data_IF_119323174759
#
_entry.id   IF_119323174759
#
_cell.length_a   1.000
_cell.length_b   1.000
_cell.length_c   1.000
_cell.angle_alpha   90.00
_cell.angle_beta   90.00
_cell.angle_gamma   90.00
#
_symmetry.space_group_name_H-M   'P 1'
#
loop_
_entity.id
_entity.type
_entity.pdbx_description
1 polymer ?
#
# COMPACT_ATOMS: atom_id res chain seq x y z
N UNK A 1 -33.45 -2.19 28.74
CA UNK A 1 -32.62 -1.67 28.53
C UNK A 1 -31.24 -2.60 27.78
N UNK A 2 -31.24 -3.41 26.53
CA UNK A 2 -30.49 -3.95 26.24
C UNK A 2 -29.10 -3.61 26.43
N UNK A 3 -28.64 -4.22 27.02
CA UNK A 3 -26.74 -4.12 26.97
C UNK A 3 -26.41 -3.85 25.51
N UNK A 4 -25.58 -3.26 24.82
CA UNK A 4 -24.97 -3.47 23.43
C UNK A 4 -23.64 -4.20 23.90
N UNK A 5 -23.61 -5.08 23.44
CA UNK A 5 -22.55 -6.10 23.46
C UNK A 5 -21.31 -5.77 22.36
N UNK A 6 -20.23 -5.75 23.31
CA UNK A 6 -18.97 -5.36 22.43
C UNK A 6 -18.47 -6.47 22.11
N UNK A 7 -17.73 -6.13 20.80
CA UNK A 7 -17.12 -7.43 19.97
C UNK A 7 -15.71 -6.68 20.10
N UNK A 8 -14.94 -8.06 20.33
CA UNK A 8 -13.12 -7.79 20.05
C UNK A 8 -12.78 -8.07 18.94
N UNK A 9 -11.92 -7.71 18.33
CA UNK A 9 -11.57 -7.84 16.86
C UNK A 9 -10.22 -7.70 16.95
N UNK A 10 -9.73 -9.02 16.66
CA UNK A 10 -7.95 -8.86 16.54
C UNK A 10 -7.41 -7.91 15.69
N UNK A 11 -6.30 -7.08 16.18
CA UNK A 11 -5.74 -6.26 15.23
C UNK A 11 -4.64 -6.70 14.45
N UNK A 12 -4.13 -8.01 14.09
CA UNK A 12 -3.29 -8.59 13.14
C UNK A 12 -4.35 -9.47 12.13
N UNK A 13 -5.05 -9.93 12.84
CA UNK A 13 -5.68 -11.20 11.90
C UNK A 13 -7.29 -11.00 11.42
N UNK A 14 -7.89 -9.89 12.11
CA UNK A 14 -9.08 -9.51 12.09
C UNK A 14 -10.05 -10.58 12.50
N UNK A 15 -9.91 -11.81 13.77
CA UNK A 15 -10.65 -12.52 13.70
C UNK A 15 -11.39 -11.74 14.90
N UNK A 16 -12.91 -12.69 15.14
CA UNK A 16 -13.55 -11.64 16.14
C UNK A 16 -14.39 -12.67 16.73
N UNK A 17 -14.44 -12.11 18.31
CA UNK A 17 -15.12 -12.39 19.23
C UNK A 17 -16.23 -11.92 20.22
N UNK A 18 -16.70 -12.10 20.71
CA UNK A 18 -17.55 -11.64 22.02
C UNK A 18 -17.12 -11.59 23.26
N UNK A 19 -15.95 -12.58 22.85
CA UNK A 19 -15.26 -12.28 24.54
C UNK A 19 -13.68 -11.86 24.26
N UNK A 20 -13.34 -11.09 24.89
CA UNK A 20 -11.68 -10.82 25.02
C UNK A 20 -10.70 -11.93 25.14
N UNK A 21 -9.69 -12.49 24.68
CA UNK A 21 -8.44 -13.46 24.53
C UNK A 21 -7.18 -12.83 24.42
N UNK A 22 -6.48 -12.76 25.43
CA UNK A 22 -5.49 -12.11 25.73
C UNK A 22 -4.34 -12.77 24.32
N UNK A 23 -4.78 -14.03 23.62
CA UNK A 23 -3.89 -15.00 22.65
C UNK A 23 -5.30 -15.26 21.43
N UNK A 24 -4.74 -14.22 20.65
CA UNK A 24 -5.99 -14.40 19.53
C UNK A 24 -6.11 -15.95 19.00
N UNK A 25 -7.21 -16.46 19.02
CA UNK A 25 -7.38 -18.56 18.60
C UNK A 25 -7.08 -18.05 16.79
N UNK A 26 -7.06 -16.80 16.10
CA UNK A 26 -7.02 -16.42 14.60
C UNK A 26 -5.65 -16.98 14.42
N UNK A 27 -5.10 -16.01 14.85
CA UNK A 27 -3.35 -15.76 14.33
C UNK A 27 -2.62 -16.37 15.38
N UNK A 28 -2.77 -16.45 16.71
CA UNK A 28 -1.80 -17.18 17.67
C UNK A 28 -0.98 -15.64 18.27
N UNK A 29 -1.41 -14.57 17.67
CA UNK A 29 -0.45 -12.94 18.71
C UNK A 29 -1.31 -12.80 19.82
N UNK A 30 -0.26 -11.95 20.61
CA UNK A 30 -0.35 -11.66 21.96
C UNK A 30 -0.99 -10.41 21.76
N UNK A 31 -2.10 -10.03 22.88
CA UNK A 31 -2.82 -8.27 23.10
C UNK A 31 -2.98 -8.14 21.89
N UNK A 32 -3.75 -8.87 21.04
CA UNK A 32 -3.70 -8.13 19.79
C UNK A 32 -5.71 -7.74 19.33
N UNK A 33 -6.47 -8.34 20.78
CA UNK A 33 -7.85 -8.08 21.07
C UNK A 33 -8.05 -6.59 21.14
N UNK A 34 -8.48 -6.05 20.58
CA UNK A 34 -9.33 -4.63 20.22
C UNK A 34 -10.65 -4.63 20.85
N UNK A 35 -11.52 -3.78 22.12
CA UNK A 35 -12.57 -3.77 22.09
C UNK A 35 -13.25 -2.74 20.84
N UNK A 36 -14.38 -3.11 20.10
CA UNK A 36 -15.45 -2.44 19.23
C UNK A 36 -16.40 -2.71 19.55
N UNK A 37 -16.74 -1.30 19.61
CA UNK A 37 -18.70 -1.21 20.06
C UNK A 37 -19.52 -1.28 18.54
N UNK A 38 -20.46 -1.98 18.52
CA UNK A 38 -21.33 -1.97 17.20
C UNK A 38 -22.36 -0.91 18.08
N UNK A 39 -22.39 0.07 16.51
CA UNK A 39 -23.39 0.95 16.11
C UNK A 39 -24.80 1.13 15.80
N UNK A 40 -25.18 0.61 16.99
CA UNK A 40 -26.98 0.28 16.60
C UNK A 40 -27.71 0.78 15.48
N UNK A 41 -27.40 0.32 14.32
CA UNK A 41 -28.49 0.85 13.28
C UNK A 41 -29.49 0.06 13.16
N UNK A 42 -31.10 0.84 13.73
CA UNK A 42 -32.07 0.20 13.26
C UNK A 42 -32.67 0.70 12.13
N UNK A 43 -31.86 -0.35 10.96
CA UNK A 43 -32.69 -0.57 10.02
C UNK A 43 -33.33 -1.87 9.23
N UNK A 44 -34.42 -1.77 9.09
CA UNK A 44 -35.35 -3.41 9.19
C UNK A 44 -34.64 -3.87 7.63
N UNK A 45 -34.06 -5.25 8.00
CA UNK A 45 -33.88 -6.54 6.96
C UNK A 45 -34.74 -6.65 6.22
N UNK A 46 -34.90 -5.48 4.84
CA UNK A 46 -35.64 -6.33 3.68
C UNK A 46 -34.77 -7.39 3.10
N UNK A 47 -34.96 -8.26 3.33
CA UNK A 47 -34.62 -9.34 2.57
C UNK A 47 -34.73 -9.42 1.11
N UNK A 48 -33.41 -8.46 0.86
CA UNK A 48 -33.20 -8.61 -0.76
C UNK A 48 -32.69 -10.41 -1.00
N UNK A 49 -33.89 -11.33 -1.64
CA UNK A 49 -33.55 -12.40 -2.22
C UNK A 49 -31.94 -12.28 -3.20
N UNK A 50 -30.80 -12.23 -2.79
CA UNK A 50 -29.92 -12.55 -3.92
C UNK A 50 -30.08 -13.39 -4.65
N UNK A 51 -30.68 -13.31 -6.07
CA UNK A 51 -30.68 -14.43 -6.77
C UNK A 51 -29.07 -14.77 -7.34
N UNK A 52 -28.39 -15.71 -6.61
CA UNK A 52 -27.02 -16.07 -7.15
C UNK A 52 -27.06 -16.24 -8.65
N UNK A 53 -26.36 -15.41 -9.53
CA UNK A 53 -26.54 -15.75 -11.10
C UNK A 53 -24.97 -16.63 -11.22
N UNK A 54 -25.88 -17.62 -11.11
CA UNK A 54 -24.20 -19.07 -11.96
C UNK A 54 -23.13 -17.98 -12.72
N UNK A 55 -22.30 -17.76 -12.44
CA UNK A 55 -21.19 -17.30 -13.77
C UNK A 55 -21.11 -19.03 -14.59
N UNK A 56 -20.57 -18.51 -15.65
CA UNK A 56 -20.21 -19.96 -16.66
C UNK A 56 -18.91 -20.53 -15.87
N UNK A 57 -18.80 -21.78 -15.87
CA UNK A 57 -17.28 -22.49 -15.80
C UNK A 57 -16.65 -22.51 -17.45
N UNK A 58 -15.79 -21.38 -17.11
CA UNK A 58 -14.52 -21.59 -18.60
C UNK A 58 -13.71 -22.56 -18.17
N UNK A 59 -13.53 -23.16 -18.81
CA UNK A 59 -11.72 -24.52 -19.24
C UNK A 59 -11.21 -23.59 -19.23
N UNK A 60 -9.71 -23.96 -18.69
CA UNK A 60 -8.44 -23.50 -18.89
C UNK A 60 -7.74 -22.86 -20.40
N UNK A 61 -8.89 -23.99 -21.35
CA UNK A 61 -7.90 -24.16 -22.27
C UNK A 61 -8.80 -22.91 -23.25
N UNK A 62 -10.10 -22.10 -22.69
CA UNK A 62 -10.52 -21.31 -23.28
C UNK A 62 -10.62 -20.38 -23.02
N UNK A 63 -9.60 -19.94 -22.26
CA UNK A 63 -9.35 -18.91 -21.54
C UNK A 63 -8.33 -18.22 -22.43
N UNK A 64 -8.19 -17.11 -23.31
CA UNK A 64 -7.08 -16.62 -24.12
C UNK A 64 -5.66 -16.50 -22.65
N UNK A 65 -5.14 -17.00 -22.87
CA UNK A 65 -3.86 -16.47 -22.16
C UNK A 65 -2.90 -15.50 -22.83
N UNK A 66 -3.59 -14.07 -22.97
CA UNK A 66 -3.06 -13.24 -23.49
C UNK A 66 -2.38 -12.61 -22.91
N UNK A 67 -0.78 -12.21 -23.30
CA UNK A 67 0.69 -12.08 -21.93
C UNK A 67 0.02 -10.59 -21.59
N UNK A 68 -0.39 -11.08 -20.25
CA UNK A 68 -0.64 -10.50 -19.25
C UNK A 68 -0.49 -8.33 -19.48
N UNK A 69 -1.84 -7.95 -20.12
CA UNK A 69 -1.39 -6.22 -19.93
C UNK A 69 -0.87 -6.04 -19.13
N UNK A 70 0.33 -4.71 -18.89
CA UNK A 70 0.56 -3.98 -18.16
C UNK A 70 0.48 -2.58 -17.95
N UNK A 71 0.11 -2.33 -17.48
CA UNK A 71 0.28 -0.48 -17.50
C UNK A 71 1.34 -0.14 -16.90
N UNK A 72 2.11 0.53 -17.87
CA UNK A 72 3.18 1.25 -17.28
C UNK A 72 2.77 2.51 -16.51
N UNK A 73 3.44 2.59 -15.26
CA UNK A 73 3.41 3.76 -14.50
C UNK A 73 4.31 5.22 -14.96
N UNK A 74 4.65 5.45 -16.22
CA UNK A 74 5.95 6.45 -16.10
C UNK A 74 7.00 6.74 -15.43
N UNK A 75 7.01 5.66 -14.17
CA UNK A 75 7.64 5.77 -13.45
C UNK A 75 8.41 4.51 -12.86
N UNK A 76 10.09 4.32 -13.78
CA UNK A 76 10.68 2.91 -14.03
C UNK A 76 10.95 1.89 -12.36
N UNK A 77 11.24 2.86 -11.48
CA UNK A 77 11.78 2.72 -10.16
C UNK A 77 10.59 1.67 -9.78
N UNK A 78 8.94 2.71 -9.98
CA UNK A 78 8.17 2.18 -9.23
C UNK A 78 7.64 0.18 -9.91
N UNK A 79 7.37 0.54 -11.44
CA UNK A 79 7.29 -0.40 -12.52
C UNK A 79 8.17 -1.58 -11.96
N UNK A 80 9.30 -1.24 -11.94
CA UNK A 80 10.38 -2.83 -11.27
C UNK A 80 9.38 -3.11 -10.34
N UNK A 81 9.03 -2.53 -9.02
CA UNK A 81 8.66 -3.12 -8.09
C UNK A 81 7.64 -3.99 -8.07
N UNK A 82 6.36 -3.25 -8.99
CA UNK A 82 5.15 -4.03 -9.58
C UNK A 82 5.40 -5.15 -10.57
N UNK A 83 6.59 -5.57 -11.02
CA UNK A 83 7.16 -6.52 -11.88
C UNK A 83 6.98 -5.77 -13.40
N UNK A 84 7.06 -4.90 -13.69
CA UNK A 84 6.86 -4.15 -15.23
C UNK A 84 5.27 -3.53 -15.44
N UNK A 85 4.53 -3.27 -14.16
CA UNK A 85 3.58 -2.10 -14.78
C UNK A 85 2.58 -2.75 -14.09
N UNK A 86 1.43 -2.20 -13.72
CA UNK A 86 0.11 -2.37 -13.48
C UNK A 86 -0.73 -3.52 -13.83
N UNK A 87 -1.11 -4.45 -13.36
CA UNK A 87 -1.77 -5.06 -13.73
C UNK A 87 -3.68 -4.94 -13.81
N UNK A 88 -4.37 -5.14 -15.18
CA UNK A 88 -5.49 -4.90 -14.94
C UNK A 88 -6.30 -5.94 -14.27
N UNK A 89 -7.59 -5.01 -13.11
CA UNK A 89 -8.25 -5.35 -12.31
C UNK A 89 -7.39 -6.40 -10.75
N UNK A 90 -6.53 -5.62 -10.88
CA UNK A 90 -5.61 -5.59 -9.76
C UNK A 90 -5.68 -4.53 -8.27
N UNK A 91 -5.84 -4.75 -6.97
CA UNK A 91 -5.86 -4.28 -6.30
C UNK A 91 -4.25 -3.89 -5.20
N UNK A 92 -4.25 -3.12 -5.56
CA UNK A 92 -1.98 -2.68 -5.18
C UNK A 92 -2.84 -1.81 -3.77
N UNK A 93 -2.26 -2.60 -2.65
CA UNK A 93 -1.84 -1.48 -1.62
C UNK A 93 -0.83 -0.64 -1.40
N UNK A 94 -0.74 0.51 -1.26
CA UNK A 94 0.65 1.18 -1.09
C UNK A 94 0.48 1.67 0.79
N UNK A 95 1.31 1.19 0.85
CA UNK A 95 2.00 1.42 2.45
C UNK A 95 2.70 1.75 3.18
N UNK A 96 3.15 2.25 4.39
CA UNK A 96 4.08 2.76 4.52
C UNK A 96 3.88 4.26 5.76
N UNK A 97 4.62 4.88 6.49
CA UNK A 97 4.75 6.14 7.41
C UNK A 97 4.25 7.00 6.78
N UNK A 98 2.91 7.63 7.63
CA UNK A 98 2.49 8.97 7.87
C UNK A 98 3.76 10.09 6.89
N UNK A 99 3.56 10.91 6.07
CA UNK A 99 3.85 11.79 5.01
C UNK A 99 5.49 11.38 4.32
N UNK A 100 5.69 9.94 4.44
CA UNK A 100 6.78 9.61 3.78
C UNK A 100 6.84 9.57 1.91
N UNK A 101 5.46 10.19 1.54
CA UNK A 101 5.49 10.45 0.36
C UNK A 101 4.32 9.54 -0.21
N UNK A 102 3.57 8.78 -0.07
CA UNK A 102 2.61 7.90 -0.50
C UNK A 102 1.70 8.49 -1.77
N UNK A 103 1.27 9.65 -1.10
CA UNK A 103 -0.06 10.45 -1.73
C UNK A 103 0.61 11.11 -3.50
N UNK A 104 2.04 11.66 -3.13
CA UNK A 104 3.16 12.22 -3.50
C UNK A 104 2.98 11.42 -4.72
N UNK A 105 3.56 10.06 -4.75
CA UNK A 105 4.03 9.37 -5.65
C UNK A 105 2.63 9.09 -6.91
N UNK A 106 1.37 8.99 -6.32
CA UNK A 106 0.70 8.69 -7.08
C UNK A 106 0.40 9.40 -7.52
N UNK A 107 0.08 10.67 -7.04
CA UNK A 107 0.10 11.96 -7.98
C UNK A 107 0.92 12.15 -9.07
N UNK A 108 2.05 12.10 -8.68
CA UNK A 108 3.07 12.17 -10.24
C UNK A 108 2.37 11.04 -11.27
N UNK A 109 2.51 9.88 -10.34
CA UNK A 109 2.05 8.46 -11.56
C UNK A 109 1.15 8.89 -12.40
N UNK A 110 -0.67 9.77 -11.68
CA UNK A 110 -1.31 10.28 -12.76
C UNK A 110 -1.03 11.21 -13.52
N UNK A 111 0.05 12.11 -13.23
CA UNK A 111 0.71 13.07 -14.54
C UNK A 111 1.15 11.82 -15.91
N UNK A 112 1.18 10.88 -15.40
CA UNK A 112 1.87 9.80 -16.25
C UNK A 112 0.43 9.36 -17.18
N UNK A 113 -0.01 8.59 -16.10
CA UNK A 113 -1.23 7.93 -16.81
C UNK A 113 -2.42 8.47 -17.42
N UNK A 114 -2.50 10.18 -17.18
CA UNK A 114 -3.59 11.14 -17.59
C UNK A 114 -2.75 11.30 -19.42
N UNK A 115 -2.18 10.61 -19.53
CA UNK A 115 -1.74 11.28 -20.81
C UNK A 115 -2.58 10.26 -21.74
N UNK A 116 -2.75 9.30 -21.58
CA UNK A 116 -3.54 8.04 -22.05
C UNK A 116 -5.08 7.34 -21.52
N UNK A 117 -5.27 7.37 -20.42
CA UNK A 117 -5.92 6.86 -19.43
C UNK A 117 -6.84 7.95 -18.73
N UNK A 118 -7.87 7.48 -18.09
CA UNK A 118 -8.56 8.30 -17.19
C UNK A 118 -8.47 7.66 -16.16
N UNK A 119 -8.12 8.66 -14.87
CA UNK A 119 -7.59 8.33 -13.50
C UNK A 119 -8.73 8.98 -13.09
N UNK A 120 -9.08 8.10 -11.99
CA UNK A 120 -10.17 8.41 -10.27
C UNK A 120 -9.50 8.36 -9.52
N UNK A 121 -9.09 9.60 -9.36
CA UNK A 121 -8.21 10.29 -7.65
C UNK A 121 -9.25 10.57 -6.91
N UNK A 122 -9.99 9.56 -5.36
CA UNK A 122 -10.59 9.63 -4.51
C UNK A 122 -10.03 9.62 -3.11
N UNK A 123 -10.36 11.11 -2.44
CA UNK A 123 -9.50 11.17 -1.41
C UNK A 123 -10.89 11.26 0.11
N UNK A 124 -10.50 10.48 1.07
CA UNK A 124 -11.34 11.21 1.96
C UNK A 124 -10.78 11.66 3.20
N UNK A 125 -9.21 12.35 3.06
CA UNK A 125 -8.77 13.08 3.85
C UNK A 125 -8.74 14.61 3.63
N UNK A 126 -8.41 14.84 2.15
CA UNK A 126 -8.16 16.34 1.63
C UNK A 126 -9.21 16.49 0.81
N UNK A 127 -9.69 18.01 0.76
CA UNK A 127 -10.71 18.53 -0.19
C UNK A 127 -9.92 18.43 -1.68
N UNK A 128 -11.21 18.54 -2.57
CA UNK A 128 -10.34 18.65 -4.15
C UNK A 128 -9.52 20.35 -4.25
N UNK A 129 -9.61 21.43 -3.23
CA UNK A 129 -8.97 22.41 -3.71
C UNK A 129 -7.43 22.14 -3.17
N UNK A 130 -7.13 21.33 -2.00
CA UNK A 130 -6.13 20.90 -1.31
C UNK A 130 -5.26 20.27 -2.30
N UNK A 131 -6.06 19.21 -2.82
CA UNK A 131 -5.15 18.05 -3.79
C UNK A 131 -4.40 18.70 -5.30
N UNK A 132 -5.78 19.56 -5.76
CA UNK A 132 -5.40 20.52 -6.59
C UNK A 132 -3.84 21.74 -7.06
N UNK A 133 -3.82 22.14 -5.15
CA UNK A 133 -2.64 22.60 -4.94
C UNK A 133 -1.63 21.71 -5.10
N UNK A 134 -1.57 20.12 -4.55
CA UNK A 134 -0.55 19.85 -4.51
C UNK A 134 -0.03 19.14 -5.82
N UNK A 135 -1.19 18.84 -7.11
CA UNK A 135 -1.39 18.72 -8.13
C UNK A 135 0.11 19.80 -8.74
N UNK A 136 -0.43 21.17 -8.68
CA UNK A 136 0.27 22.00 -8.84
C UNK A 136 1.85 22.17 -8.59
N UNK A 137 1.83 21.85 -7.18
CA UNK A 137 3.33 21.95 -6.69
C UNK A 137 4.09 20.92 -7.42
N UNK A 138 3.47 19.72 -7.90
CA UNK A 138 4.13 18.24 -8.57
C UNK A 138 4.51 18.68 -10.16
N UNK A 139 3.68 19.77 -10.65
CA UNK A 139 3.46 19.80 -11.97
C UNK A 139 2.19 18.98 -13.08
N UNK A 140 1.26 18.41 -12.04
CA UNK A 140 0.68 17.45 -12.95
C UNK A 140 -0.83 18.46 -12.97
N UNK A 141 -0.49 18.07 -14.39
CA UNK A 141 -1.10 19.17 -15.17
C UNK A 141 -2.24 18.26 -16.53
N UNK A 142 -2.57 17.02 -16.23
CA UNK A 142 -3.64 16.37 -16.97
C UNK A 142 -4.48 16.54 -17.23
N UNK A 143 -5.23 16.35 -17.96
CA UNK A 143 -6.70 17.12 -17.86
C UNK A 143 -7.68 15.28 -17.26
N UNK A 144 -6.83 14.54 -17.63
CA UNK A 144 -7.63 12.85 -17.50
C UNK A 144 -7.69 12.50 -15.87
N UNK A 145 -7.84 13.23 -15.37
CA UNK A 145 -7.62 13.22 -13.95
C UNK A 145 -8.59 13.51 -12.84
N UNK A 146 -9.65 13.00 -12.50
CA UNK A 146 -10.96 13.41 -12.16
C UNK A 146 -10.73 13.22 -9.90
N UNK A 147 -11.35 14.05 -9.96
CA UNK A 147 -10.92 14.39 -8.49
C UNK A 147 -12.33 14.30 -7.61
N UNK A 148 -12.18 13.19 -7.18
CA UNK A 148 -14.09 12.71 -5.98
C UNK A 148 -13.25 12.74 -4.29
N UNK A 149 -13.82 13.91 -3.60
CA UNK A 149 -13.91 14.21 -2.12
C UNK A 149 -14.97 13.34 -1.61
N UNK A 150 -14.82 12.29 -1.06
CA UNK A 150 -15.84 11.46 -0.60
C UNK A 150 -15.53 10.45 0.72
N UNK A 151 -16.07 9.67 1.18
CA UNK A 151 -15.70 8.85 1.87
C UNK A 151 -16.77 7.50 1.85
N UNK A 152 -18.03 7.97 1.59
CA UNK A 152 -18.76 6.24 1.60
C UNK A 152 -18.53 5.77 0.23
N UNK A 153 -18.52 4.67 0.78
CA UNK A 153 -17.77 3.22 -0.14
C UNK A 153 -19.25 3.12 -1.63
N UNK A 154 -20.55 3.09 -0.89
CA UNK A 154 -21.26 2.97 -1.85
C UNK A 154 -21.30 3.75 -3.04
N UNK A 155 -21.64 5.72 -3.35
CA UNK A 155 -21.03 6.24 -3.57
C UNK A 155 -19.83 5.94 -4.31
N UNK A 156 -18.65 5.85 -3.51
CA UNK A 156 -17.53 5.38 -4.60
C UNK A 156 -17.78 4.76 -5.61
N UNK A 157 -18.49 3.43 -5.26
CA UNK A 157 -18.45 2.32 -6.17
C UNK A 157 -19.50 3.07 -7.55
N UNK A 158 -20.85 3.86 -7.15
CA UNK A 158 -21.42 4.00 -8.20
C UNK A 158 -20.99 5.20 -9.26
N UNK A 159 -20.00 6.01 -8.89
CA UNK A 159 -19.33 6.92 -9.44
C UNK A 159 -18.37 6.21 -10.31
N UNK A 160 -17.63 5.02 -9.43
CA UNK A 160 -16.85 4.27 -10.76
C UNK A 160 -17.58 3.54 -11.91
N UNK A 161 -18.82 2.76 -11.57
CA UNK A 161 -19.82 2.60 -12.41
C UNK A 161 -20.02 3.28 -13.36
N UNK A 162 -20.24 4.62 -13.35
CA UNK A 162 -20.58 5.30 -14.60
C UNK A 162 -19.85 6.18 -15.18
N UNK A 163 -18.57 6.58 -14.58
CA UNK A 163 -17.44 7.21 -14.92
C UNK A 163 -16.51 5.84 -15.51
N UNK A 164 -16.55 5.06 -15.49
CA UNK A 164 -15.63 3.96 -16.01
C UNK A 164 -13.99 4.23 -16.40
N UNK A 165 -13.69 4.83 -15.10
CA UNK A 165 -12.08 5.21 -15.37
C UNK A 165 -11.54 4.10 -15.72
N UNK A 166 -9.82 4.15 -15.51
CA UNK A 166 -9.11 3.10 -16.24
C UNK A 166 -8.22 2.94 -15.32
N UNK A 167 -8.00 3.40 -14.38
CA UNK A 167 -7.44 3.28 -12.82
C UNK A 167 -7.76 4.39 -11.83
N UNK A 168 -8.27 3.64 -10.41
CA UNK A 168 -8.72 4.32 -9.29
C UNK A 168 -7.33 4.18 -8.33
N UNK A 169 -7.54 5.54 -7.65
CA UNK A 169 -6.60 5.66 -6.87
C UNK A 169 -7.08 6.02 -5.26
N UNK A 170 -7.38 5.48 -4.28
CA UNK A 170 -8.21 5.05 -2.76
C UNK A 170 -7.13 5.74 -1.41
N UNK A 171 -7.04 7.10 -1.37
CA UNK A 171 -6.02 7.80 -0.31
C UNK A 171 -7.14 8.54 0.54
N UNK A 172 -7.27 8.10 1.46
CA UNK A 172 -7.04 6.66 2.32
C UNK A 172 -8.02 5.58 2.64
N UNK A 173 -7.35 4.44 2.73
CA UNK A 173 -8.83 3.54 3.09
C UNK A 173 -8.86 4.04 4.51
N UNK A 174 -8.31 3.94 5.71
CA UNK A 174 -8.76 4.40 6.77
C UNK A 174 -9.94 5.21 7.04
N UNK A 175 -10.03 6.14 6.02
CA UNK A 175 -11.39 6.85 5.94
C UNK A 175 -12.32 6.67 5.11
N UNK A 176 -12.04 5.35 4.55
CA UNK A 176 -13.32 5.19 3.69
C UNK A 176 -14.90 4.60 4.76
N UNK A 177 -15.85 4.50 4.80
CA UNK A 177 -17.32 4.51 5.17
C UNK A 177 -17.90 3.21 4.20
N UNK A 178 -18.36 1.96 4.82
CA UNK A 178 -19.16 1.23 4.61
C UNK A 178 -20.56 1.37 5.09
N UNK A 179 -21.66 1.69 5.09
CA UNK A 179 -23.06 2.18 5.83
C UNK A 179 -23.22 0.75 5.98
N UNK A 180 -23.13 -0.40 5.59
CA UNK A 180 -24.13 -1.48 6.00
C UNK A 180 -22.95 -1.95 7.05
N UNK A 181 -21.99 -1.50 7.52
CA UNK A 181 -20.77 -2.24 8.21
C UNK A 181 -21.40 -1.06 10.13
N UNK A 182 -21.57 -1.91 10.77
CA UNK A 182 -22.02 -0.93 12.06
C UNK A 182 -20.79 -0.61 13.11
N UNK A 183 -19.50 -0.91 12.76
CA UNK A 183 -18.42 -0.19 13.32
C UNK A 183 -18.15 1.08 13.02
N UNK A 184 -17.15 1.79 13.74
CA UNK A 184 -16.63 3.29 13.63
C UNK A 184 -15.71 3.03 11.83
N UNK A 185 -15.57 4.21 11.58
CA UNK A 185 -14.67 4.82 10.53
C UNK A 185 -12.92 4.02 11.29
N UNK A 186 -12.35 3.94 10.30
CA UNK A 186 -11.35 3.39 10.54
C UNK A 186 -10.86 2.25 11.86
N UNK A 187 -11.97 1.74 11.92
CA UNK A 187 -11.73 0.26 12.64
C UNK A 187 -11.43 -0.89 11.59
N UNK A 188 -10.59 -2.08 12.01
CA UNK A 188 -10.56 -3.28 11.73
C UNK A 188 -11.37 -3.62 10.61
N UNK A 189 -12.57 -3.68 10.81
CA UNK A 189 -14.02 -4.33 10.10
C UNK A 189 -14.22 -3.45 9.26
N UNK A 190 -14.57 -1.93 9.41
CA UNK A 190 -15.05 -1.37 8.63
C UNK A 190 -13.63 -1.13 7.02
N UNK A 191 -11.93 -0.92 7.52
CA UNK A 191 -11.49 -0.95 6.41
C UNK A 191 -11.13 -2.38 5.51
N UNK A 192 -11.47 -3.17 6.06
CA UNK A 192 -11.54 -4.98 5.97
C UNK A 192 -13.09 -4.79 4.74
N UNK A 193 -14.03 -4.40 4.83
CA UNK A 193 -15.09 -4.24 4.29
C UNK A 193 -15.09 -3.70 3.41
N UNK A 194 -14.68 -2.26 3.49
CA UNK A 194 -14.17 -1.40 2.35
C UNK A 194 -13.39 -2.12 1.44
N UNK A 195 -12.44 -2.62 1.86
CA UNK A 195 -11.36 -3.34 1.08
C UNK A 195 -12.04 -4.39 0.02
N UNK A 196 -12.79 -5.44 0.87
CA UNK A 196 -13.41 -6.00 0.10
C UNK A 196 -14.17 -6.05 -1.05
N UNK A 197 -15.40 -4.52 -1.09
CA UNK A 197 -15.95 -3.79 -2.11
C UNK A 197 -14.77 -3.41 -3.27
N UNK A 198 -13.66 -2.98 -2.95
CA UNK A 198 -12.91 -1.98 -3.98
C UNK A 198 -12.44 -3.69 -4.45
N UNK A 199 -11.99 -4.51 -3.98
CA UNK A 199 -11.42 -6.33 -4.67
C UNK A 199 -12.44 -6.07 -5.78
N UNK A 200 -13.70 -5.88 -5.09
CA UNK A 200 -14.82 -7.36 -6.45
C UNK A 200 -15.04 -5.87 -7.12
N UNK A 201 -14.77 -4.28 -7.21
CA UNK A 201 -15.48 -3.58 -8.28
C UNK A 201 -13.47 -4.08 -9.17
N UNK A 202 -12.72 -4.04 -8.42
CA UNK A 202 -11.42 -4.29 -9.65
C UNK A 202 -11.62 -5.76 -10.22
N UNK A 203 -11.68 -6.69 -9.76
CA UNK A 203 -12.32 -7.66 -10.83
C UNK A 203 -13.62 -7.75 -11.56
N UNK A 204 -14.26 -7.15 -11.02
CA UNK A 204 -15.80 -7.36 -11.66
C UNK A 204 -15.28 -6.30 -13.10
N UNK A 205 -14.93 -5.25 -12.86
CA UNK A 205 -14.74 -4.30 -14.25
C UNK A 205 -12.95 -4.36 -14.79
N UNK A 206 -12.43 -4.98 -13.95
CA UNK A 206 -11.01 -5.06 -15.15
C UNK A 206 -10.39 -3.70 -14.25
N UNK A 207 -10.67 -2.97 -13.61
CA UNK A 207 -10.31 -1.97 -13.41
C UNK A 207 -9.26 -2.12 -12.04
N UNK A 208 -7.95 -1.65 -12.05
CA UNK A 208 -7.26 -1.45 -10.92
C UNK A 208 -6.88 -0.63 -10.36
N UNK A 209 -6.83 -0.64 -8.84
CA UNK A 209 -7.76 0.20 -7.72
C UNK A 209 -5.96 -0.15 -6.99
N UNK A 210 -5.59 1.29 -6.66
CA UNK A 210 -4.43 1.81 -5.85
C UNK A 210 -5.43 2.25 -4.64
N UNK A 211 -4.62 1.55 -3.28
CA UNK A 211 -5.05 1.74 -2.05
C UNK A 211 -3.95 2.57 -1.09
N UNK A 212 -4.15 3.31 -0.57
CA UNK A 212 -3.24 4.06 0.27
C UNK A 212 -3.45 3.39 1.95
N UNK A 213 -2.74 3.03 2.09
CA UNK A 213 -2.88 2.44 3.88
C UNK A 213 -1.61 3.13 4.75
N UNK A 214 -1.78 3.50 6.04
CA UNK A 214 -1.11 4.43 7.21
C UNK A 214 -0.81 2.64 7.63
N UNK A 215 0.48 2.68 8.26
CA UNK A 215 0.94 2.37 9.20
C UNK A 215 1.07 2.48 11.21
N UNK A 216 0.10 2.35 11.79
CA UNK A 216 0.27 2.59 13.09
C UNK A 216 0.98 1.48 13.90
N UNK A 217 2.33 2.53 14.57
CA UNK A 217 2.69 1.78 15.64
C UNK A 217 2.48 1.43 16.64
N UNK A 218 1.36 2.16 16.93
CA UNK A 218 0.56 1.44 18.22
C UNK A 218 -0.55 1.10 18.25
N UNK A 219 -0.64 0.05 17.46
CA UNK A 219 -2.11 -1.01 17.68
C UNK A 219 -3.39 -0.71 17.31
N UNK A 220 -3.55 0.94 17.18
CA UNK A 220 -4.85 1.24 16.93
C UNK A 220 -5.59 1.02 16.23
N UNK A 221 -5.23 0.99 14.99
CA UNK A 221 -5.71 1.16 13.81
C UNK A 221 -5.58 -0.10 12.81
N UNK A 222 -6.96 -0.53 11.99
CA UNK A 222 -5.97 -1.86 11.13
C UNK A 222 -4.72 -0.93 10.10
N UNK A 223 -3.56 -2.40 10.51
CA UNK A 223 -2.41 -1.97 10.25
C UNK A 223 -2.55 -2.71 8.79
N UNK A 224 -1.69 -2.52 7.61
CA UNK A 224 -1.60 -3.25 6.46
C UNK A 224 -1.58 -4.29 6.17
N UNK A 225 -1.36 -5.29 7.43
CA UNK A 225 -1.38 -7.11 7.61
C UNK A 225 -2.85 -7.26 7.42
N UNK A 226 -3.73 -6.95 7.68
CA UNK A 226 -5.05 -7.22 7.75
C UNK A 226 -5.78 -7.36 6.14
N UNK A 227 -5.08 -5.95 5.53
CA UNK A 227 -5.46 -5.98 3.94
C UNK A 227 -4.47 -7.40 3.54
N UNK A 228 -3.58 -7.57 3.49
CA UNK A 228 -2.43 -8.25 2.84
C UNK A 228 -3.17 -9.54 2.02
N UNK A 229 -3.92 -10.37 3.03
CA UNK A 229 -4.71 -11.54 2.70
C UNK A 229 -5.65 -11.09 1.59
N UNK A 230 -5.97 -9.52 1.04
CA UNK A 230 -7.30 -9.58 0.58
C UNK A 230 -6.39 -8.97 -0.53
N UNK A 231 -5.72 -8.00 -0.76
CA UNK A 231 -4.64 -7.37 -1.90
C UNK A 231 -4.31 -8.26 -2.72
N UNK A 232 -3.72 -8.05 -3.59
CA UNK A 232 -2.82 -8.64 -5.07
C UNK A 232 -1.41 -8.31 -4.32
N UNK A 233 -1.13 -7.42 -4.87
CA UNK A 233 -0.13 -6.54 -4.03
C UNK A 233 0.38 -5.50 -2.89
N UNK A 234 1.30 -5.81 -2.54
CA UNK A 234 1.58 -4.80 -0.99
C UNK A 234 2.99 -4.34 -1.57
N UNK A 235 2.47 -3.18 -1.48
CA UNK A 235 3.97 -2.01 -1.37
C UNK A 235 4.40 -1.46 -0.26
N UNK A 236 5.80 -1.25 0.07
CA UNK A 236 5.67 -0.66 1.21
C UNK A 236 7.07 0.51 1.23
N UNK A 237 6.86 1.66 1.66
CA UNK A 237 7.33 2.63 1.30
C UNK A 237 8.11 2.96 2.28
N UNK A 238 9.42 2.74 2.53
CA UNK A 238 10.36 2.60 3.54
C UNK A 238 10.65 3.73 3.89
N UNK A 239 11.49 4.73 4.56
CA UNK A 239 12.77 6.10 4.79
C UNK A 239 12.62 6.60 6.13
N UNK A 240 13.85 6.79 6.25
CA UNK A 240 13.75 7.61 7.79
C UNK A 240 13.21 9.27 7.26
N UNK A 241 12.75 10.17 8.44
CA UNK A 241 12.92 11.46 8.04
C UNK A 241 13.66 12.56 7.91
N UNK A 242 15.46 12.09 8.35
CA UNK A 242 16.55 12.62 8.46
C UNK A 242 17.48 12.63 7.10
N UNK A 243 16.81 11.20 5.93
CA UNK A 243 17.41 11.53 4.58
C UNK A 243 16.46 11.88 3.72
N UNK A 244 16.95 12.29 2.33
CA UNK A 244 16.16 12.41 1.31
C UNK A 244 15.81 11.55 0.75
N UNK A 245 16.03 10.29 1.26
CA UNK A 245 15.83 8.76 0.17
C UNK A 245 14.49 7.72 0.96
N UNK A 246 14.17 6.70 -0.40
CA UNK A 246 12.84 6.55 0.30
C UNK A 246 12.79 5.40 -0.31
N UNK A 247 12.62 4.34 -0.19
CA UNK A 247 12.65 2.46 -0.49
C UNK A 247 11.25 2.34 -0.74
N UNK A 248 11.19 1.83 -2.22
CA UNK A 248 9.73 1.28 -2.17
C UNK A 248 9.82 -0.40 -2.27
N UNK A 249 9.52 -1.03 -1.60
CA UNK A 249 9.85 -2.87 -1.40
C UNK A 249 8.58 -3.35 -1.76
N UNK A 250 8.59 -4.55 -2.81
CA UNK A 250 6.94 -5.30 -2.93
C UNK A 250 7.28 -6.35 -1.34
N UNK A 251 6.54 -6.32 -0.69
CA UNK A 251 6.22 -7.24 0.54
C UNK A 251 5.47 -8.56 0.10
N UNK A 252 4.35 -8.31 -0.80
CA UNK A 252 3.55 -9.23 -1.78
C UNK A 252 3.05 -9.09 -2.96
N UNK A 253 3.14 -10.23 -3.86
CA UNK A 253 3.35 -9.61 -5.25
C UNK A 253 2.62 -10.50 -5.96
N UNK A 254 1.40 -10.94 -6.54
CA UNK A 254 1.23 -12.02 -7.12
C UNK A 254 1.25 -12.37 -8.65
N UNK A 255 1.66 -10.97 -9.67
CA UNK A 255 2.50 -11.12 -10.37
C UNK A 255 3.39 -10.56 -11.17
N UNK A 256 4.33 -10.98 -10.04
CA UNK A 256 5.44 -10.71 -10.19
C UNK A 256 6.47 -11.10 -8.66
N UNK A 257 8.04 -10.94 -8.72
CA UNK A 257 8.98 -10.90 -7.48
C UNK A 257 8.95 -9.45 -6.72
N UNK A 258 8.50 -10.53 -5.28
CA UNK A 258 8.74 -9.38 -4.27
C UNK A 258 10.05 -9.03 -3.97
N UNK A 259 11.08 -9.53 -4.45
CA UNK A 259 12.84 -9.21 -4.38
C UNK A 259 13.03 -8.00 -4.61
N UNK A 260 12.52 -7.06 -5.68
CA UNK A 260 12.59 -5.57 -6.11
C UNK A 260 12.65 -4.87 -5.23
N UNK A 261 13.59 -3.77 -5.31
CA UNK A 261 13.40 -2.23 -4.86
C UNK A 261 13.12 -1.11 -6.14
N UNK A 262 12.47 -0.54 -5.73
CA UNK A 262 12.52 0.77 -6.12
C UNK A 262 13.23 2.10 -5.24
N UNK A 263 13.85 2.64 -5.84
CA UNK A 263 14.43 4.11 -4.80
C UNK A 263 14.56 5.55 -5.19
N UNK A 264 13.91 5.78 -4.34
CA UNK A 264 13.71 7.52 -4.74
C UNK A 264 14.69 8.58 -3.87
N UNK A 265 14.44 9.54 -4.57
CA UNK A 265 15.13 10.78 -3.55
C UNK A 265 14.17 12.08 -3.47
N UNK A 266 13.44 12.43 -1.91
CA UNK A 266 12.36 13.52 -1.89
C UNK A 266 13.04 15.00 -2.57
N UNK A 267 12.37 15.28 -3.51
CA UNK A 267 13.10 16.90 -3.67
C UNK A 267 11.56 17.53 -3.79
N UNK A 268 12.22 19.00 -3.28
CA UNK A 268 10.61 20.04 -3.45
C UNK A 268 9.59 19.78 -4.37
N UNK A 269 10.02 19.36 -5.82
CA UNK A 269 9.13 19.12 -6.74
C UNK A 269 8.31 17.72 -6.45
N UNK A 270 8.50 16.79 -5.86
CA UNK A 270 8.11 15.56 -5.19
C UNK A 270 9.22 14.35 -5.10
N UNK A 271 8.82 13.61 -5.79
CA UNK A 271 9.93 12.06 -5.78
C UNK A 271 10.61 11.80 -7.06
N UNK A 272 11.53 12.13 -6.86
CA UNK A 272 12.10 11.43 -8.11
C UNK A 272 13.42 10.27 -7.95
N UNK A 273 13.11 9.50 -9.23
CA UNK A 273 13.91 8.32 -9.57
C UNK A 273 15.94 8.38 -9.47
N UNK A 274 16.05 7.35 -8.23
CA UNK A 274 17.21 7.41 -8.52
C UNK A 274 18.21 6.22 -9.53
N UNK A 275 18.61 6.43 -10.27
CA UNK A 275 18.86 5.95 -11.60
C UNK A 275 19.57 4.71 -11.20
N UNK A 276 21.12 5.44 -10.36
CA UNK A 276 21.73 4.65 -10.06
C UNK A 276 21.86 4.51 -8.28
N UNK A 277 21.37 3.98 -7.58
CA UNK A 277 21.77 3.75 -6.17
C UNK A 277 23.08 3.63 -5.63
N UNK A 278 23.82 3.04 -6.83
CA UNK A 278 25.42 2.09 -6.48
C UNK A 278 26.41 4.19 -6.10
N UNK A 279 25.99 4.71 -6.75
CA UNK A 279 26.83 6.00 -6.94
C UNK A 279 26.00 6.78 -5.89
N UNK A 280 24.66 6.97 -5.39
CA UNK A 280 24.27 7.44 -3.85
C UNK A 280 24.94 6.88 -2.68
N UNK A 281 24.90 5.59 -2.68
CA UNK A 281 25.46 4.65 -1.26
C UNK A 281 27.19 5.13 -1.49
N UNK A 282 28.23 5.30 -2.53
CA UNK A 282 29.51 5.40 -2.62
C UNK A 282 29.59 6.92 -2.79
N UNK A 283 28.67 7.89 -2.60
CA UNK A 283 29.01 9.32 -2.74
C UNK A 283 29.43 9.85 -0.95
N UNK A 284 30.36 10.18 -0.82
CA UNK A 284 30.86 10.59 0.42
C UNK A 284 32.21 10.00 0.89
N UNK A 285 32.29 8.49 0.00
CA UNK A 285 33.68 7.73 0.70
C UNK A 285 35.05 8.36 1.04
N UNK A 286 35.58 8.35 1.91
CA UNK A 286 36.76 8.84 2.10
C UNK A 286 37.80 8.31 1.26
N UNK A 287 38.42 8.62 0.63
CA UNK A 287 39.55 8.09 -0.07
C UNK A 287 41.07 7.93 0.64
N UNK A 288 41.26 6.77 0.24
CA UNK A 288 42.74 6.09 0.80
C UNK A 288 43.18 6.05 2.45
N UNK A 289 41.65 5.70 2.58
CA UNK A 289 41.44 4.99 4.52
C UNK A 289 41.17 4.05 4.25
N UNK A 290 42.33 3.43 5.69
CA UNK A 290 42.46 1.62 5.85
C UNK A 290 41.28 1.31 6.30
N UNK A 291 40.38 0.13 6.26
CA UNK A 291 39.12 -0.51 6.61
C UNK A 291 37.96 -0.63 6.27
N UNK A 292 38.01 0.60 4.86
CA UNK A 292 37.12 0.32 3.88
C UNK A 292 37.20 -0.73 2.69
N UNK A 293 35.90 -1.25 2.37
CA UNK A 293 36.06 -1.34 1.17
C UNK A 293 34.80 -1.67 0.52
N UNK A 294 34.25 -1.96 -0.93
CA UNK A 294 33.56 -1.47 -1.80
C UNK A 294 32.84 -3.48 -2.15
N UNK A 295 32.02 -3.66 -1.27
CA UNK A 295 31.02 -4.39 -1.41
C UNK A 295 30.12 -4.67 -2.80
N UNK A 296 29.50 -5.44 -3.38
CA UNK A 296 28.22 -6.18 -4.35
C UNK A 296 27.64 -6.43 -3.43
N UNK A 297 26.16 -5.84 -3.56
CA UNK A 297 25.30 -6.34 -2.52
C UNK A 297 23.90 -6.88 -3.56
N UNK A 298 23.66 -8.08 -3.81
CA UNK A 298 22.10 -8.33 -4.68
C UNK A 298 20.56 -7.63 -4.20
N UNK A 299 20.34 -6.95 -4.06
CA UNK A 299 18.78 -6.30 -3.90
C UNK A 299 18.12 -6.67 -5.13
N UNK A 300 17.29 -7.93 -4.82
CA UNK A 300 16.38 -8.41 -6.13
C UNK A 300 17.51 -8.84 -7.51
N UNK A 301 17.15 -8.09 -8.48
CA UNK A 301 17.53 -8.52 -10.01
C UNK A 301 18.84 -7.41 -9.96
N UNK A 302 18.48 -6.73 -9.32
CA UNK A 302 19.72 -5.54 -8.93
C UNK A 302 21.23 -5.03 -8.36
N UNK A 303 22.30 -5.35 -8.84
CA UNK A 303 23.51 -5.19 -7.90
C UNK A 303 23.63 -3.73 -7.75
N UNK A 304 23.65 -3.72 -6.03
CA UNK A 304 24.10 -2.04 -5.10
C UNK A 304 25.37 -2.23 -4.77
N UNK A 305 26.50 -1.21 -5.11
CA UNK A 305 27.92 -1.13 -4.47
C UNK A 305 27.34 -0.45 -3.45
N UNK A 306 27.71 -1.20 -2.37
CA UNK A 306 27.96 -0.33 -0.86
C UNK A 306 29.49 -0.57 -0.27
N UNK A 307 29.68 0.62 0.23
CA UNK A 307 30.87 0.82 1.39
C UNK A 307 30.79 -0.13 2.56
N UNK A 308 31.55 -1.16 2.65
CA UNK A 308 31.70 -1.70 3.95
C UNK A 308 33.19 -1.13 4.88
N UNK A 309 32.97 -0.85 5.89
CA UNK A 309 33.83 -0.22 6.84
C UNK A 309 33.90 -1.37 8.30
N UNK A 310 35.12 -1.73 8.29
CA UNK A 310 35.44 -2.51 9.55
C UNK A 310 36.36 -1.66 10.39
N UNK A 311 35.99 -1.61 11.83
CA UNK A 311 37.09 -1.42 12.79
C UNK A 311 37.42 -2.61 13.70
N UNK A 312 38.96 -2.61 13.54
CA UNK A 312 39.81 -3.74 14.43
C UNK A 312 40.68 -2.67 14.91
N UNK A 313 40.62 -3.49 16.54
CA UNK A 313 41.65 -2.94 17.40
C UNK A 313 41.60 -4.49 18.46
N UNK A 314 43.06 -3.95 18.94
CA UNK A 314 43.24 -5.00 19.98
C UNK A 314 42.85 -5.29 21.24
N UNK A 315 41.90 -6.33 21.47
CA UNK A 315 41.76 -6.72 22.82
C UNK A 315 42.58 -7.36 23.29
N UNK A 316 42.45 -6.82 24.95
CA UNK A 316 43.03 -7.51 26.61
C UNK A 316 42.35 -8.98 26.69
N UNK A 317 41.35 -8.55 26.45
CA UNK A 317 40.55 -9.98 26.61
C UNK A 317 40.98 -11.69 25.27
N UNK A 318 41.06 -12.44 25.87
CA UNK A 318 41.77 -13.93 25.22
C UNK A 318 40.65 -14.39 24.33
N UNK A 319 39.57 -13.78 23.83
CA UNK A 319 38.49 -14.22 22.78
C UNK A 319 38.14 -13.19 22.47
N UNK A 320 38.24 -13.06 20.75
CA UNK A 320 38.25 -11.98 19.65
C UNK A 320 36.38 -11.64 19.76
N UNK A 321 35.95 -10.75 19.86
CA UNK A 321 34.46 -10.44 20.02
C UNK A 321 34.12 -9.84 18.41
N UNK A 322 33.59 -10.06 18.00
CA UNK A 322 33.20 -9.50 16.75
C UNK A 322 31.51 -8.95 17.01
N UNK A 323 31.30 -7.61 16.93
CA UNK A 323 30.46 -6.87 16.81
C UNK A 323 29.62 -6.18 15.31
N UNK A 324 28.33 -5.84 15.08
CA UNK A 324 28.58 -5.99 13.56
C UNK A 324 26.90 -4.68 13.66
N UNK A 325 26.71 -3.55 13.24
CA UNK A 325 26.22 -2.89 13.03
C UNK A 325 25.82 -2.67 11.62
N UNK A 326 24.75 -2.64 11.09
CA UNK A 326 24.29 -2.08 9.43
C UNK A 326 23.66 -1.10 9.91
N UNK A 327 23.96 0.30 9.43
CA UNK A 327 22.96 1.86 8.93
C UNK A 327 22.59 1.42 7.53
N UNK A 328 21.49 1.38 7.74
CA UNK A 328 21.05 1.46 6.45
C UNK A 328 19.15 2.20 6.50
#
# INVERSE_FOLDING_TARGET
>A
MAKLKSVYVCSECGYESAKWYGKCPGCGEWNTMNEEMPVSSKSSVSQKSSSYKTQPVLHLNEINGDVEKRISTGVKEFDRVLGGGIVEGSLVLLSGDPGIGKSTILLQICQFLGKSKYVLYVSGEESANQIKLRAVRLGVTTENLGILAQTDVGTIAETIRSEKPDVVIIDSIQTMVCDECASSAGSITQVRECTNIFMHIAKSFGIPIFIVGHVNKDGGIAGPKVLEHIVDTVLYFEGERNYSYRILRGVKNRFGSTNEIGVFEMQQNGLAEVENPSMLMLSGRPKNVSGTCVACIMEGSRPILAEVQGLVTATGFGTPRRDRKSVV
#
